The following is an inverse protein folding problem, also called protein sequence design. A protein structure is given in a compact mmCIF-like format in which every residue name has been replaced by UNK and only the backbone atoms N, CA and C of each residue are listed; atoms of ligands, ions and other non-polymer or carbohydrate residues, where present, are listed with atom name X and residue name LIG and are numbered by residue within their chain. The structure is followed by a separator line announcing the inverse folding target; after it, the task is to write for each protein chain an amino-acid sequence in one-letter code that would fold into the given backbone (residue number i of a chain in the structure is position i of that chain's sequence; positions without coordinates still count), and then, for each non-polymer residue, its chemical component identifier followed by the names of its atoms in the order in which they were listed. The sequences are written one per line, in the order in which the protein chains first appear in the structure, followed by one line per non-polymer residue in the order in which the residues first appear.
data_IF_499922443217
#
_entry.id   IF_499922443217
#
_cell.length_a   1.000
_cell.length_b   1.000
_cell.length_c   1.000
_cell.angle_alpha   90.00
_cell.angle_beta   90.00
_cell.angle_gamma   90.00
#
_symmetry.space_group_name_H-M   'P 1'
#
loop_
_entity.id
_entity.type
_entity.pdbx_description
1 polymer ?
#
# COMPACT_ATOMS: atom_id res chain seq x y z
N UNK A 1 17.20 -42.10 -21.62
CA UNK A 1 16.51 -40.30 -22.25
C UNK A 1 15.26 -40.16 -21.08
N UNK A 2 14.93 -40.05 -19.37
CA UNK A 2 14.45 -39.40 -19.04
C UNK A 2 14.20 -37.73 -19.60
N UNK A 3 13.13 -38.02 -20.22
CA UNK A 3 12.62 -36.39 -20.22
C UNK A 3 11.41 -36.27 -19.15
N UNK A 4 12.25 -35.41 -18.06
CA UNK A 4 11.10 -34.72 -16.86
C UNK A 4 10.31 -33.81 -18.14
N UNK A 5 8.59 -33.92 -17.81
CA UNK A 5 8.00 -33.33 -18.09
C UNK A 5 7.91 -32.03 -17.59
N UNK A 6 7.91 -30.97 -18.57
CA UNK A 6 8.11 -29.22 -18.17
C UNK A 6 7.03 -29.01 -17.61
N UNK A 7 7.39 -28.43 -16.29
CA UNK A 7 6.24 -27.89 -15.50
C UNK A 7 5.84 -27.19 -16.04
N UNK A 8 4.41 -26.72 -17.10
CA UNK A 8 3.77 -25.54 -17.25
C UNK A 8 3.81 -24.99 -15.84
N UNK A 9 4.75 -23.69 -15.93
CA UNK A 9 4.17 -22.62 -14.95
C UNK A 9 2.89 -22.31 -15.00
N UNK A 10 2.34 -22.72 -14.30
CA UNK A 10 0.72 -22.15 -13.81
C UNK A 10 0.92 -20.69 -14.26
N UNK A 11 0.15 -20.10 -15.37
CA UNK A 11 -0.27 -18.63 -15.38
C UNK A 11 -0.25 -18.03 -14.04
N UNK A 12 0.63 -17.68 -13.41
CA UNK A 12 0.84 -16.58 -11.80
C UNK A 12 -0.18 -15.66 -12.52
N UNK A 13 -1.51 -16.00 -11.80
CA UNK A 13 -2.59 -15.12 -11.59
C UNK A 13 -2.02 -13.68 -10.89
N UNK A 14 -2.08 -12.91 -11.98
CA UNK A 14 -2.18 -11.63 -10.66
C UNK A 14 -3.15 -11.28 -10.22
N UNK A 15 -2.96 -10.75 -9.12
CA UNK A 15 -3.91 -10.11 -7.84
C UNK A 15 -5.01 -9.15 -8.21
N UNK A 16 -6.04 -9.35 -8.13
CA UNK A 16 -6.96 -8.16 -8.50
C UNK A 16 -6.33 -7.26 -8.49
N UNK A 17 -6.65 -5.83 -9.46
CA UNK A 17 -6.27 -4.91 -9.47
C UNK A 17 -7.11 -3.87 -10.01
N UNK A 18 -7.60 -2.93 -9.33
CA UNK A 18 -8.21 -1.99 -9.59
C UNK A 18 -7.96 -1.50 -11.10
N UNK A 19 -8.46 -1.40 -12.35
CA UNK A 19 -8.47 -0.39 -13.49
C UNK A 19 -7.81 1.00 -12.91
N UNK A 20 -6.90 1.39 -13.50
CA UNK A 20 -6.17 2.55 -13.22
C UNK A 20 -7.64 3.80 -13.92
N UNK A 21 -8.57 4.08 -14.39
CA UNK A 21 -9.11 4.61 -14.93
C UNK A 21 -10.45 4.97 -13.72
N UNK A 22 -10.76 3.88 -13.13
CA UNK A 22 -11.56 3.57 -11.92
C UNK A 22 -10.97 4.36 -10.61
N UNK A 23 -9.77 4.51 -10.44
CA UNK A 23 -8.80 4.83 -9.47
C UNK A 23 -8.90 6.31 -8.70
N UNK A 24 -9.35 7.23 -9.35
CA UNK A 24 -9.64 8.53 -8.80
C UNK A 24 -10.94 8.55 -8.58
N UNK A 25 -11.89 8.07 -9.05
CA UNK A 25 -13.19 8.13 -8.27
C UNK A 25 -13.11 7.78 -7.06
N UNK A 26 -12.71 6.34 -7.02
CA UNK A 26 -12.76 5.72 -5.68
C UNK A 26 -12.13 6.45 -4.77
N UNK A 27 -10.83 6.51 -5.02
CA UNK A 27 -9.98 7.55 -3.74
C UNK A 27 -11.23 8.89 -3.15
N UNK A 28 -12.20 9.54 -4.49
CA UNK A 28 -12.58 10.90 -4.38
C UNK A 28 -13.51 10.30 -3.26
N UNK A 29 -13.96 8.64 -3.70
CA UNK A 29 -15.52 8.64 -3.02
C UNK A 29 -15.32 7.89 -1.88
N UNK A 30 -14.28 7.22 -1.76
CA UNK A 30 -14.29 6.07 -0.49
C UNK A 30 -13.25 6.24 0.11
N UNK A 31 -12.00 7.20 -0.22
CA UNK A 31 -11.08 6.70 0.19
C UNK A 31 -10.74 8.39 0.82
N UNK A 32 -10.90 9.75 0.60
CA UNK A 32 -10.92 10.91 0.66
C UNK A 32 -12.35 11.07 1.40
N UNK A 33 -12.55 11.83 2.44
CA UNK A 33 -14.01 12.00 3.64
C UNK A 33 -13.67 13.08 4.38
N UNK A 34 -14.53 13.72 4.50
CA UNK A 34 -14.45 15.02 4.99
C UNK A 34 -14.01 14.33 6.75
N UNK A 35 -14.03 13.22 7.07
CA UNK A 35 -14.12 12.68 8.29
C UNK A 35 -12.85 12.85 8.58
N UNK A 36 -12.64 12.88 9.81
CA UNK A 36 -10.79 13.01 10.87
C UNK A 36 -10.04 11.98 9.98
N UNK A 37 -8.99 12.13 9.90
CA UNK A 37 -7.81 11.47 9.02
C UNK A 37 -8.00 10.02 9.98
N UNK A 38 -8.16 8.99 9.25
CA UNK A 38 -8.14 8.08 9.42
C UNK A 38 -6.43 7.31 8.81
N UNK A 39 -6.13 6.69 9.96
CA UNK A 39 -5.07 5.67 9.34
C UNK A 39 -5.08 5.00 8.54
N UNK A 40 -5.95 3.86 8.23
CA UNK A 40 -6.16 2.44 7.43
C UNK A 40 -6.62 3.55 6.24
N UNK A 41 -7.12 4.73 6.03
CA UNK A 41 -7.12 5.37 4.50
C UNK A 41 -5.98 5.99 3.88
N UNK A 42 -4.63 6.65 5.17
CA UNK A 42 -3.85 6.89 4.78
C UNK A 42 -2.91 6.07 4.25
N UNK A 43 -2.93 5.01 5.13
CA UNK A 43 -2.28 3.76 4.49
C UNK A 43 -2.49 3.43 3.08
N UNK A 44 -3.69 3.49 2.92
CA UNK A 44 -4.44 2.94 1.66
C UNK A 44 -3.72 3.70 0.43
N UNK A 45 -3.57 5.47 0.59
CA UNK A 45 -3.16 6.34 -0.45
C UNK A 45 -1.70 6.38 -0.48
N UNK A 46 -0.93 6.14 0.62
CA UNK A 46 0.22 5.47 0.87
C UNK A 46 0.90 4.57 -0.41
N UNK A 47 0.58 3.59 -0.38
CA UNK A 47 0.43 2.32 -1.08
C UNK A 47 0.01 2.42 -2.77
N UNK A 48 -0.43 3.70 -2.45
CA UNK A 48 -1.72 3.68 -4.10
C UNK A 48 -0.39 4.85 -5.04
N UNK A 49 0.10 5.16 -3.91
CA UNK A 49 1.02 6.95 -4.15
C UNK A 49 2.14 6.09 -4.68
N UNK A 50 2.87 5.23 -3.47
CA UNK A 50 4.44 4.74 -3.86
C UNK A 50 4.42 3.34 -4.51
N UNK A 51 2.87 2.97 -4.98
CA UNK A 51 3.47 1.44 -5.28
C UNK A 51 4.37 0.42 -4.73
N UNK A 52 4.49 0.41 -3.30
CA UNK A 52 4.99 -0.60 -2.51
C UNK A 52 4.16 -1.57 -1.83
N UNK A 53 4.63 -2.08 -1.44
CA UNK A 53 4.12 -3.44 -0.40
C UNK A 53 3.19 -3.17 0.46
N UNK A 54 1.80 -3.69 0.74
CA UNK A 54 1.35 -2.88 2.17
C UNK A 54 2.48 -3.40 3.29
N UNK A 55 2.74 -4.57 3.03
CA UNK A 55 3.85 -4.59 4.66
C UNK A 55 4.88 -4.00 4.78
N UNK A 56 5.89 -3.16 3.68
CA UNK A 56 6.29 -1.94 3.26
C UNK A 56 6.01 -1.13 4.27
N UNK A 57 4.61 -0.66 3.52
CA UNK A 57 4.39 0.72 3.93
C UNK A 57 3.67 0.78 5.55
N UNK A 58 2.90 -0.47 5.45
CA UNK A 58 2.31 -0.57 7.06
C UNK A 58 3.67 -0.12 8.26
N UNK A 59 4.56 -0.57 8.07
CA UNK A 59 6.23 -0.68 8.73
C UNK A 59 6.95 0.52 8.91
N UNK A 60 6.19 1.48 8.22
CA UNK A 60 6.62 2.89 7.85
C UNK A 60 7.28 3.42 9.09
N UNK A 61 8.45 4.23 9.38
CA UNK A 61 8.56 4.69 10.52
C UNK A 61 9.32 6.38 9.87
N UNK A 62 8.52 7.00 11.14
CA UNK A 62 9.38 8.33 10.41
C UNK A 62 10.85 8.40 10.15
N UNK A 63 11.77 7.62 11.25
CA UNK A 63 13.27 7.60 10.62
C UNK A 63 13.55 7.48 9.61
N UNK A 64 12.77 6.79 8.68
CA UNK A 64 13.16 6.49 7.17
C UNK A 64 12.94 7.45 6.39
N UNK A 65 12.06 8.22 6.82
CA UNK A 65 11.89 9.90 5.61
C UNK A 65 12.55 10.88 5.79
N UNK A 66 13.51 11.45 4.82
CA UNK A 66 14.16 12.40 3.62
C UNK A 66 12.78 13.56 3.78
N UNK A 67 12.16 14.21 4.68
CA UNK A 67 10.92 15.49 4.24
C UNK A 67 11.68 16.23 3.33
N UNK A 68 12.55 16.89 3.37
CA UNK A 68 14.07 18.38 2.41
C UNK A 68 14.07 17.22 0.94
N UNK A 69 14.27 15.59 1.20
CA UNK A 69 14.80 15.31 -0.18
C UNK A 69 13.17 14.16 -0.46
N UNK A 70 12.56 14.62 -0.10
CA UNK A 70 11.52 13.63 0.08
C UNK A 70 11.41 12.28 -1.14
N UNK A 71 12.48 11.27 -0.18
CA UNK A 71 12.49 10.77 -0.01
C UNK A 71 11.99 9.09 1.04
N UNK A 72 11.39 8.51 0.79
CA UNK A 72 11.50 6.96 2.04
C UNK A 72 12.35 5.99 1.63
N UNK A 73 13.16 5.66 2.34
CA UNK A 73 14.36 4.69 2.43
C UNK A 73 13.72 3.82 3.46
N UNK A 74 13.19 2.41 2.55
CA UNK A 74 13.24 1.57 3.58
C UNK A 74 14.54 0.83 4.01
N UNK A 75 14.67 0.23 4.98
CA UNK A 75 16.19 -1.04 4.99
C UNK A 75 15.76 -1.95 4.43
N UNK A 76 17.16 -2.70 4.18
CA UNK A 76 17.57 -3.79 3.76
C UNK A 76 16.16 -4.95 4.30
N UNK A 77 16.42 -4.54 6.06
CA UNK A 77 15.71 -5.57 6.81
C UNK A 77 14.66 -5.74 6.64
N UNK A 78 13.77 -4.30 6.21
CA UNK A 78 12.66 -4.84 5.50
C UNK A 78 11.75 -5.11 4.64
N UNK A 79 13.05 -5.35 3.97
CA UNK A 79 12.51 -5.71 2.17
C UNK A 79 13.22 -7.28 2.15
N UNK A 80 12.07 -7.64 1.09
CA UNK A 80 12.13 -8.93 0.63
C UNK A 80 13.31 -9.54 0.28
N UNK A 81 13.91 -8.72 -0.94
CA UNK A 81 14.71 -8.65 -1.50
C UNK A 81 16.51 -8.39 -0.60
N UNK A 82 16.23 -7.56 0.30
CA UNK A 82 17.39 -7.42 1.24
C UNK A 82 18.31 -6.12 0.92
N UNK A 83 17.82 -6.24 -0.10
CA UNK A 83 18.25 -4.55 -0.38
C UNK A 83 17.69 -3.17 0.03
N UNK A 84 18.28 -2.46 0.18
CA UNK A 84 17.54 -0.63 0.14
C UNK A 84 17.07 -1.03 -0.42
N UNK A 85 15.67 0.14 -0.39
CA UNK A 85 15.23 0.40 -1.68
C UNK A 85 14.50 1.98 -0.84
N UNK A 86 14.74 2.93 -2.04
CA UNK A 86 14.73 4.43 -1.84
C UNK A 86 13.05 4.47 -2.88
N UNK A 87 11.98 4.97 -2.22
CA UNK A 87 10.84 5.33 -2.58
C UNK A 87 10.78 7.26 -2.96
N UNK A 88 11.09 7.51 -3.92
CA UNK A 88 10.11 8.93 -4.21
C UNK A 88 8.97 9.45 -3.76
N UNK A 89 8.97 10.25 -2.96
CA UNK A 89 7.25 10.69 -2.17
C UNK A 89 6.97 11.86 -2.76
N UNK A 90 5.90 11.80 -3.51
CA UNK A 90 5.19 12.75 -4.16
C UNK A 90 4.43 13.82 -3.49
N UNK A 91 4.40 15.20 -4.12
CA UNK A 91 3.63 16.20 -3.16
C UNK A 91 2.10 15.77 -2.19
N UNK A 92 1.67 14.69 -2.72
CA UNK A 92 0.73 14.13 -2.63
C UNK A 92 0.84 13.23 -1.05
N UNK A 93 1.98 12.59 -1.31
CA UNK A 93 2.62 11.95 -0.13
C UNK A 93 2.85 12.65 0.58
N UNK A 94 3.45 13.68 0.61
CA UNK A 94 4.27 14.08 1.86
C UNK A 94 3.22 15.39 2.56
N UNK A 95 2.16 15.26 1.98
CA UNK A 95 0.35 15.91 2.40
C UNK A 95 -0.25 15.54 3.76
N UNK A 96 -0.08 13.64 2.87
CA UNK A 96 -0.53 12.73 3.75
C UNK A 96 -0.11 12.65 5.07
N UNK A 97 1.68 12.35 4.66
CA UNK A 97 2.75 12.42 5.95
C UNK A 97 2.55 13.29 7.21
N UNK A 98 2.39 14.73 6.23
CA UNK A 98 2.18 15.80 7.44
C UNK A 98 1.06 15.61 7.83
N UNK A 99 0.23 15.16 7.49
CA UNK A 99 -1.78 14.92 8.53
C UNK A 99 -1.56 13.94 9.64
N UNK A 100 -0.88 12.93 9.36
CA UNK A 100 -0.77 12.50 10.36
C UNK A 100 0.37 12.02 11.11
N UNK A 101 1.20 13.35 11.13
CA UNK A 101 1.98 12.99 12.12
C UNK A 101 1.90 13.65 13.94
N UNK A 102 2.61 13.37 14.37
CA UNK A 102 2.15 13.15 15.62
C UNK A 102 0.99 12.34 16.27
N UNK A 103 0.38 11.49 15.52
CA UNK A 103 0.14 9.96 16.36
C UNK A 103 0.94 9.15 16.84
N UNK A 104 1.98 9.24 16.31
CA UNK A 104 3.26 8.20 17.47
C UNK A 104 4.71 8.27 16.82
N UNK A 105 5.41 8.50 17.62
CA UNK A 105 6.91 9.46 17.56
C UNK A 105 7.75 8.13 16.49
N UNK A 106 7.53 7.25 16.10
CA UNK A 106 8.13 6.20 15.44
C UNK A 106 7.18 5.97 14.06
N UNK A 107 6.16 4.87 15.07
CA UNK A 107 5.07 4.57 13.19
C UNK A 107 4.61 5.83 12.89
N UNK A 108 4.81 5.57 11.14
CA UNK A 108 3.84 6.79 10.63
C UNK A 108 2.37 6.14 10.69
N UNK A 109 1.89 4.99 10.81
CA UNK A 109 0.79 4.42 10.11
C UNK A 109 0.52 3.53 12.46
N UNK A 110 0.20 4.13 12.91
CA UNK A 110 0.09 3.00 14.38
C UNK A 110 -1.47 2.83 14.53
N UNK A 111 -1.45 1.33 15.16
CA UNK A 111 -2.74 1.17 15.35
C UNK A 111 -3.45 1.92 16.24
N UNK A 112 -4.82 2.59 16.50
CA UNK A 112 -5.42 3.36 17.42
C UNK A 112 -5.67 2.84 18.59
N UNK A 113 -5.72 1.59 18.93
CA UNK A 113 -5.90 0.59 20.16
C UNK A 113 -4.40 0.68 20.64
N UNK A 114 -3.51 0.03 19.89
CA UNK A 114 -2.01 -0.67 20.40
C UNK A 114 -0.80 0.25 20.31
N UNK A 115 -1.10 1.05 19.42
CA UNK A 115 -0.01 1.83 19.18
C UNK A 115 1.23 1.25 18.77
N UNK A 116 0.61 0.04 17.73
CA UNK A 116 1.77 -1.27 16.75
C UNK A 116 0.85 -1.15 15.49
N UNK A 117 2.58 -1.67 14.76
CA UNK A 117 2.31 -1.83 13.28
C UNK A 117 0.44 -2.24 13.29
N UNK A 118 -0.29 -1.93 11.97
CA UNK A 118 -1.38 -2.44 11.32
C UNK A 118 -1.38 -3.23 11.07
N UNK A 119 -2.77 -3.90 11.11
CA UNK A 119 -2.58 -5.94 11.00
C UNK A 119 -2.41 -5.69 9.27
N UNK A 120 -1.79 -6.73 8.74
CA UNK A 120 -1.60 -7.15 7.80
C UNK A 120 -2.88 -7.19 6.96
N UNK A 121 -4.24 -7.98 7.71
CA UNK A 121 -5.62 -8.03 7.04
C UNK A 121 -6.20 -6.23 7.00
N UNK A 122 -5.88 -5.32 7.21
CA UNK A 122 -6.04 -4.15 7.23
C UNK A 122 -6.99 -3.15 6.43
N UNK A 123 -5.72 -3.72 5.02
CA UNK A 123 -6.43 -3.01 3.50
C UNK A 123 -7.71 -4.15 3.27
N UNK A 124 -7.54 -5.07 3.04
CA UNK A 124 -8.03 -6.24 2.92
C UNK A 124 -9.36 -6.27 3.61
N UNK A 125 -9.56 -6.09 4.75
CA UNK A 125 -10.97 -5.61 4.88
C UNK A 125 -11.66 -4.28 4.72
N UNK A 126 -10.87 -3.72 4.63
CA UNK A 126 -11.32 -1.74 4.02
C UNK A 126 -11.59 -1.91 2.82
N UNK A 127 -10.83 -2.50 1.41
CA UNK A 127 -11.11 -2.79 0.53
C UNK A 127 -12.45 -3.40 -0.23
N UNK A 128 -12.52 -4.79 1.15
CA UNK A 128 -13.95 -5.35 0.70
C UNK A 128 -15.10 -4.90 1.18
N UNK A 129 -15.18 -3.89 2.58
CA UNK A 129 -15.97 -3.36 2.69
C UNK A 129 -16.35 -2.02 2.06
N UNK A 130 -15.84 -1.56 1.08
CA UNK A 130 -15.72 -0.77 -0.07
C UNK A 130 -16.40 -1.16 -1.31
N UNK A 131 -16.27 -2.05 -1.05
CA UNK A 131 -16.87 -3.78 -2.43
C UNK A 131 -15.67 -2.42 -3.80
N UNK A 132 -14.32 -2.57 -3.14
CA UNK A 132 -12.91 -2.08 -4.72
C UNK A 132 -13.72 -2.91 -5.75
N UNK A 133 -13.57 -2.00 -6.61
CA UNK A 133 -13.98 -2.94 -8.15
C UNK A 133 -12.61 -3.30 -8.88
N UNK A 134 -12.09 -4.41 -9.32
CA UNK A 134 -11.01 -4.91 -9.80
C UNK A 134 -11.66 -5.31 -11.52
N UNK A 135 -10.34 -5.90 -12.01
CA UNK A 135 -10.07 -6.36 -13.54
C UNK A 135 -10.88 -7.88 -13.43
N UNK A 136 -11.03 -8.49 -12.58
CA UNK A 136 -11.30 -9.78 -12.51
C UNK A 136 -12.80 -9.68 -11.37
N UNK A 137 -13.69 -10.46 -12.49
CA UNK A 137 -15.09 -10.64 -12.19
C UNK A 137 -15.17 -11.14 -11.06
N UNK A 138 -16.27 -10.92 -9.97
CA UNK A 138 -16.49 -11.30 -8.89
C UNK A 138 -15.77 -11.52 -7.72
N UNK A 139 -14.34 -10.56 -7.93
CA UNK A 139 -13.33 -10.11 -7.15
C UNK A 139 -13.24 -8.63 -6.46
N UNK A 140 -12.26 -8.91 -5.64
CA UNK A 140 -12.17 -7.09 -4.83
C UNK A 140 -10.93 -7.16 -4.94
N UNK A 141 -10.90 -5.48 -5.28
CA UNK A 141 -9.18 -4.90 -5.92
C UNK A 141 -8.38 -5.40 -4.68
N UNK A 142 -7.21 -5.58 -4.31
CA UNK A 142 -6.61 -6.05 -3.42
C UNK A 142 -5.68 -4.95 -3.30
N UNK A 143 -4.75 -4.94 -1.75
CA UNK A 143 -3.31 -3.83 -1.59
C UNK A 143 -2.32 -4.16 -3.04
N UNK A 144 -2.18 -5.40 -2.97
CA UNK A 144 -1.16 -6.05 -4.07
C UNK A 144 -1.04 -5.53 -5.44
N UNK A 145 -2.46 -5.34 -5.57
CA UNK A 145 -3.21 -5.26 -7.20
C UNK A 145 -2.98 -3.83 -7.58
N UNK A 146 -3.26 -3.14 -6.64
CA UNK A 146 -2.69 -1.14 -6.97
C UNK A 146 -1.25 -1.37 -7.48
N UNK A 147 -0.48 -2.14 -7.45
CA UNK A 147 1.30 -1.95 -7.57
C UNK A 147 1.16 -2.17 -8.90
N UNK A 148 0.06 -3.43 -9.79
CA UNK A 148 -0.40 -3.76 -10.98
C UNK A 148 -1.37 -2.69 -11.84
N UNK A 149 -1.82 -1.23 -10.95
CA UNK A 149 -3.18 -0.95 -11.78
C UNK A 149 -2.11 0.16 -12.34
N UNK A 150 -0.93 0.60 -12.27
CA UNK A 150 -0.43 1.39 -12.94
C UNK A 150 0.82 0.78 -14.36
N UNK A 151 0.68 -0.72 -14.66
CA UNK A 151 1.74 -1.14 -15.67
C UNK A 151 0.77 -0.65 -16.98
#
# INVERSE_FOLDING_TARGET
DHLLPQQTRGRDEHQPAMPWRQLPLFVATSVYTDEPYNVTRALLLMVILTATRSGEARGMRWAEIDFHKRVWTIPAERMKARLQHRVPLSRQAIYILENIRGLHDELVFPSPRKQQILSDMVLTSFLRKKKAVSDIPGRVATAHGFRSTFR
#
